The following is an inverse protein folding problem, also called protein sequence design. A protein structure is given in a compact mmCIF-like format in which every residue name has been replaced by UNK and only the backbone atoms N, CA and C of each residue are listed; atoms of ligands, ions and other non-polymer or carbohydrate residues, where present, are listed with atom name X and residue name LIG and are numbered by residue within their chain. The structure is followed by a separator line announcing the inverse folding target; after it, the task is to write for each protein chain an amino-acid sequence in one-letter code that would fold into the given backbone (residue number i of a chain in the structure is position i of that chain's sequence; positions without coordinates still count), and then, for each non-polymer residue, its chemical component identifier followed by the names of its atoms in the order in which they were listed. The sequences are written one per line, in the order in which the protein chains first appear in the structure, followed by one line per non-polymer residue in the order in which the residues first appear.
data_IF_367590309722
#
_entry.id   IF_367590309722
#
_cell.length_a   1.000
_cell.length_b   1.000
_cell.length_c   1.000
_cell.angle_alpha   90.00
_cell.angle_beta   90.00
_cell.angle_gamma   90.00
#
_symmetry.space_group_name_H-M   'P 1'
#
loop_
_entity.id
_entity.type
_entity.pdbx_description
1 polymer ?
#
# COMPACT_ATOMS: atom_id res chain seq x y z
N UNK A 1 0.86 0.17 9.85
CA UNK A 1 -0.65 -0.77 9.17
C UNK A 1 -1.70 -0.98 10.96
N UNK A 2 -2.56 -1.07 10.75
CA UNK A 2 -3.49 -1.09 12.28
C UNK A 2 -5.04 -2.70 11.82
N UNK A 3 -4.61 -3.56 12.61
CA UNK A 3 -4.84 -4.67 12.88
C UNK A 3 -6.57 -4.12 13.08
N UNK A 4 -7.78 -4.52 12.68
CA UNK A 4 -9.39 -4.23 13.14
C UNK A 4 -10.21 -5.24 12.59
N UNK A 5 -10.86 -5.72 13.31
CA UNK A 5 -12.21 -6.91 13.28
C UNK A 5 -11.45 -8.04 12.37
N UNK A 6 -9.94 -8.55 12.34
CA UNK A 6 -9.75 -9.54 11.63
C UNK A 6 -8.77 -9.64 10.30
N UNK A 7 -8.81 -8.21 10.00
CA UNK A 7 -8.07 -7.68 8.82
C UNK A 7 -7.50 -6.63 9.11
N UNK A 8 -6.50 -6.41 8.64
CA UNK A 8 -5.49 -5.61 8.63
C UNK A 8 -5.50 -4.33 7.24
N UNK A 9 -5.73 -2.94 8.27
CA UNK A 9 -5.72 -1.83 7.13
C UNK A 9 -4.30 -1.33 6.93
N UNK A 10 -3.81 -1.34 5.49
CA UNK A 10 -2.58 -0.30 5.30
C UNK A 10 -2.59 1.01 4.74
N UNK A 11 -2.48 1.75 5.05
CA UNK A 11 -2.05 3.31 4.95
C UNK A 11 -1.08 3.59 3.78
N UNK A 12 -1.42 3.68 2.82
CA UNK A 12 -0.41 4.18 1.36
C UNK A 12 -0.54 5.81 1.14
N UNK A 13 0.26 6.12 1.38
CA UNK A 13 0.44 8.17 0.68
C UNK A 13 1.44 8.25 -0.73
N UNK A 14 0.35 8.32 -1.25
CA UNK A 14 0.84 8.73 -2.79
C UNK A 14 0.77 10.62 -2.60
N UNK A 15 1.67 10.71 -3.62
CA UNK A 15 1.52 12.33 -3.88
C UNK A 15 0.42 12.97 -4.21
N UNK A 16 -0.39 12.48 -4.75
CA UNK A 16 -1.79 13.25 -5.10
C UNK A 16 -2.78 12.60 -3.70
N UNK A 17 -3.18 11.48 -3.61
CA UNK A 17 -4.38 11.32 -2.47
C UNK A 17 -3.72 10.26 -1.51
N UNK A 18 -4.67 10.31 -0.34
CA UNK A 18 -4.00 8.93 1.06
C UNK A 18 -4.88 7.72 0.51
N UNK A 19 -4.63 6.12 0.50
CA UNK A 19 -5.63 5.13 0.24
C UNK A 19 -5.60 4.10 1.47
N UNK A 20 -6.71 3.94 1.73
CA UNK A 20 -6.53 2.58 2.99
C UNK A 20 -7.21 1.78 2.29
N UNK A 21 -5.84 0.66 2.40
CA UNK A 21 -6.44 -0.95 2.00
C UNK A 21 -7.04 -1.55 2.94
N UNK A 22 -7.79 -2.55 3.01
CA UNK A 22 -7.89 -3.96 3.60
C UNK A 22 -7.02 -5.35 2.91
N UNK A 23 -6.35 -5.29 3.97
CA UNK A 23 -5.45 -6.41 3.46
C UNK A 23 -5.67 -7.97 4.28
N UNK A 24 -6.16 -8.97 3.59
CA UNK A 24 -6.10 -10.18 4.69
C UNK A 24 -4.18 -10.87 4.51
N UNK A 25 -3.69 -11.21 5.55
CA UNK A 25 -2.17 -11.41 5.40
C UNK A 25 -2.69 -13.38 5.67
N UNK A 26 -2.24 -13.57 4.21
CA UNK A 26 -2.16 -15.15 3.95
C UNK A 26 -0.58 -15.54 4.04
N UNK A 27 -0.09 -15.87 4.84
CA UNK A 27 1.36 -16.01 4.68
C UNK A 27 2.42 -15.51 4.13
N UNK A 28 3.18 -14.96 2.94
CA UNK A 28 3.67 -14.00 2.69
C UNK A 28 3.17 -13.12 1.05
N UNK A 29 1.64 -13.80 1.15
CA UNK A 29 0.58 -12.57 0.44
C UNK A 29 -0.11 -12.01 1.35
N UNK A 30 -0.31 -10.69 0.43
CA UNK A 30 -1.35 -10.18 1.27
C UNK A 30 -2.32 -10.21 0.18
N UNK A 31 -3.78 -10.03 0.52
CA UNK A 31 -5.23 -10.31 -0.52
C UNK A 31 -5.86 -8.79 -0.49
N UNK A 32 -5.92 -8.32 -1.06
CA UNK A 32 -6.81 -6.70 -0.80
C UNK A 32 -7.99 -6.92 -0.90
N UNK A 33 -8.95 -6.66 -0.33
CA UNK A 33 -10.08 -6.23 0.18
C UNK A 33 -10.79 -4.88 -0.21
N UNK A 34 -11.51 -4.09 0.94
CA UNK A 34 -12.01 -2.55 0.56
C UNK A 34 -11.00 -2.14 0.38
N UNK A 35 -11.06 -0.62 -0.61
CA UNK A 35 -10.16 0.19 -0.46
C UNK A 35 -10.69 1.49 -0.23
N UNK A 36 -10.41 2.33 0.12
CA UNK A 36 -10.59 3.66 0.53
C UNK A 36 -9.54 4.75 -0.40
N UNK A 37 -9.90 5.80 -0.65
CA UNK A 37 -8.87 7.40 -1.10
C UNK A 37 -9.77 8.83 -0.88
N UNK A 38 -8.90 9.62 -0.84
CA UNK A 38 -9.22 10.84 -0.48
C UNK A 38 -9.58 11.13 -2.39
N UNK A 39 -10.35 12.24 -2.53
CA UNK A 39 -10.72 12.41 -3.80
C UNK A 39 -9.91 13.98 -4.11
N UNK A 40 -9.06 14.04 -4.03
CA UNK A 40 -8.42 15.18 -4.58
C UNK A 40 -7.97 15.22 -6.25
N UNK A 41 -8.20 15.61 -7.06
CA UNK A 41 -7.77 16.04 -8.20
C UNK A 41 -6.58 16.71 -8.74
N UNK A 42 -5.26 15.85 -9.12
CA UNK A 42 -3.92 16.45 -9.19
C UNK A 42 -3.91 16.30 -11.02
N UNK A 43 -3.37 17.07 -11.51
CA UNK A 43 -2.87 16.65 -12.65
C UNK A 43 -0.98 15.99 -12.52
N UNK A 44 -1.06 15.38 -14.05
CA UNK A 44 0.46 15.04 -14.37
C UNK A 44 0.70 13.42 -13.69
N UNK A 45 2.27 13.51 -13.17
CA UNK A 45 2.78 12.26 -12.75
C UNK A 45 2.30 11.58 -10.86
N UNK A 46 1.70 12.40 -10.50
CA UNK A 46 1.55 12.46 -9.50
C UNK A 46 -0.42 11.37 -9.31
N UNK A 47 -1.23 12.02 -10.39
CA UNK A 47 -2.24 11.14 -10.24
C UNK A 47 -1.70 9.61 -11.38
N UNK A 48 -0.97 9.66 -11.97
CA UNK A 48 0.03 8.24 -12.56
C UNK A 48 0.37 7.48 -11.17
N UNK A 49 0.78 8.11 -10.43
CA UNK A 49 1.35 7.26 -9.35
C UNK A 49 0.37 6.51 -8.17
N UNK A 50 -0.85 7.02 -8.12
CA UNK A 50 -1.80 7.10 -7.35
C UNK A 50 -3.06 5.94 -8.20
N UNK A 51 -2.81 6.01 -9.65
CA UNK A 51 -3.59 5.00 -10.15
C UNK A 51 -2.76 3.88 -10.18
N UNK A 52 -1.14 3.52 -10.16
CA UNK A 52 -0.08 2.91 -10.63
C UNK A 52 -0.38 1.87 -9.27
N UNK A 53 -0.43 2.68 -7.96
CA UNK A 53 -0.79 2.35 -6.67
C UNK A 53 -1.99 1.61 -6.41
N UNK A 54 -3.50 2.03 -6.77
CA UNK A 54 -4.66 1.55 -7.21
C UNK A 54 -4.40 0.05 -7.77
N UNK A 55 -3.77 -0.19 -8.77
CA UNK A 55 -3.75 -1.28 -9.82
C UNK A 55 -2.75 -2.18 -9.14
N UNK A 56 -1.78 -1.63 -8.26
CA UNK A 56 -0.68 -2.81 -7.17
C UNK A 56 -2.05 -3.62 -6.25
N UNK A 57 -2.86 -2.54 -5.73
CA UNK A 57 -4.10 -3.71 -5.03
C UNK A 57 -5.11 -4.18 -5.66
N UNK A 58 -5.44 -3.90 -6.68
CA UNK A 58 -6.38 -4.61 -7.26
C UNK A 58 -6.25 -6.87 -7.33
N UNK A 59 -5.24 -6.83 -7.30
CA UNK A 59 -4.60 -8.19 -7.17
C UNK A 59 -3.56 -8.71 -6.20
N UNK A 60 -3.62 -10.14 -6.06
CA UNK A 60 -2.59 -10.22 -4.65
C UNK A 60 -1.21 -9.62 -4.82
N UNK A 61 -0.59 -9.63 -3.78
CA UNK A 61 0.57 -8.79 -3.28
C UNK A 61 1.49 -9.88 -2.91
N UNK A 62 2.85 -10.11 -2.97
CA UNK A 62 3.15 -11.10 -2.30
C UNK A 62 4.54 -9.96 -1.95
N UNK A 63 4.93 -10.62 -0.27
CA UNK A 63 5.62 -9.37 0.14
C UNK A 63 6.71 -10.02 0.78
N UNK A 64 7.65 -9.27 0.89
CA UNK A 64 9.18 -9.71 2.04
C UNK A 64 9.51 -8.33 2.45
N UNK A 65 10.12 -9.34 3.78
CA UNK A 65 10.77 -7.74 4.49
C UNK A 65 12.56 -8.61 4.77
N UNK A 66 13.05 -7.35 4.11
CA UNK A 66 14.32 -7.89 4.60
C UNK A 66 15.14 -6.76 5.43
N UNK A 67 15.81 -7.29 5.95
CA UNK A 67 16.16 -6.07 7.13
C UNK A 67 15.01 -4.66 7.43
N UNK A 68 15.37 -4.01 7.16
CA UNK A 68 14.73 -2.65 7.29
C UNK A 68 14.14 -2.35 5.34
N UNK A 69 14.21 -3.17 4.24
CA UNK A 69 13.60 -3.29 3.27
C UNK A 69 12.44 -4.13 2.89
N UNK A 70 11.12 -3.31 2.71
CA UNK A 70 10.22 -4.09 2.24
C UNK A 70 9.31 -4.11 0.90
N UNK A 71 9.71 -5.21 0.29
CA UNK A 71 9.20 -5.48 -0.82
C UNK A 71 7.77 -5.68 -0.99
N UNK A 72 6.94 -5.01 -1.76
CA UNK A 72 5.37 -5.61 -2.83
C UNK A 72 5.61 -6.21 -4.19
N UNK A 73 5.43 -7.15 -4.22
CA UNK A 73 5.37 -7.69 -6.04
C UNK A 73 4.27 -8.41 -6.38
N UNK A 74 4.04 -7.74 -7.43
CA UNK A 74 2.46 -8.72 -8.14
C UNK A 74 3.21 -8.70 -9.97
N UNK A 75 1.92 -9.11 -10.24
CA UNK A 75 2.09 -8.89 -12.34
C UNK A 75 2.24 -7.83 -12.68
N UNK A 76 1.45 -6.97 -11.53
CA UNK A 76 1.51 -5.29 -12.23
C UNK A 76 2.77 -4.64 -12.09
N UNK A 77 3.50 -4.95 -11.05
CA UNK A 77 5.07 -4.45 -10.99
C UNK A 77 5.90 -4.58 -9.12
N UNK A 78 6.29 -3.98 -8.66
CA UNK A 78 7.21 -4.34 -8.07
C UNK A 78 7.55 -2.59 -7.25
N UNK A 79 7.06 -2.74 -6.18
CA UNK A 79 7.69 -1.43 -4.67
C UNK A 79 8.52 -1.87 -3.88
N UNK A 80 9.74 -0.80 -3.26
CA UNK A 80 10.43 -1.41 -2.66
C UNK A 80 10.62 -0.02 -1.79
N UNK A 81 10.35 -0.35 -0.40
CA UNK A 81 9.97 0.91 0.96
C UNK A 81 11.58 0.63 2.10
N UNK A 82 11.96 1.73 2.46
CA UNK A 82 12.76 1.79 3.40
C UNK A 82 11.79 1.85 4.51
N UNK A 83 12.29 1.39 5.47
CA UNK A 83 11.64 2.15 6.90
C UNK A 83 12.22 3.67 7.02
N UNK A 84 11.15 4.36 7.19
CA UNK A 84 11.35 5.72 7.47
C UNK A 84 11.89 6.41 8.90
N UNK A 85 11.77 5.28 10.10
CA UNK A 85 12.24 5.21 11.51
C UNK A 85 10.80 5.55 12.08
N UNK A 86 10.78 6.24 13.09
CA UNK A 86 10.01 6.63 14.22
C UNK A 86 8.95 7.74 13.50
N UNK A 87 7.92 8.04 13.46
CA UNK A 87 6.99 8.92 12.84
C UNK A 87 7.06 10.00 14.28
N UNK A 88 7.89 11.15 13.97
CA UNK A 88 8.17 12.03 14.89
C UNK A 88 6.70 12.75 15.00
N UNK A 89 5.86 12.19 16.32
CA UNK A 89 4.80 12.63 17.28
C UNK A 89 3.71 11.97 17.11
N UNK A 90 3.91 10.32 17.24
CA UNK A 90 2.97 9.28 17.37
C UNK A 90 3.28 9.19 18.84
#
# INVERSE_FOLDING_TARGET
MVFVNGTWTVGVKTPCNHLGVEVEVNGGTWIPGRRISTAMACLGPESNYETWTHRLFEQPVTWSLEGNSLKLHNAHGSVEFQEAGPIPHM
#
